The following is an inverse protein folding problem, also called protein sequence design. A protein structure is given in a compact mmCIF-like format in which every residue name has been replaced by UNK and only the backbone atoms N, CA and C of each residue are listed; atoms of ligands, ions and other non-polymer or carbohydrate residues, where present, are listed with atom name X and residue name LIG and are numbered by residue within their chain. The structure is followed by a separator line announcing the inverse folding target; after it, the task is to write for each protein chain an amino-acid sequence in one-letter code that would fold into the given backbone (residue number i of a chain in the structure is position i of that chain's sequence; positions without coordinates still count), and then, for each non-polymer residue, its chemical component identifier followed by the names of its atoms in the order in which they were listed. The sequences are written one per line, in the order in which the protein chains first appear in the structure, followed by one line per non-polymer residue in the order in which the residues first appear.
data_IF_602818597408
#
_entry.id   IF_602818597408
#
_cell.length_a   1.000
_cell.length_b   1.000
_cell.length_c   1.000
_cell.angle_alpha   90.00
_cell.angle_beta   90.00
_cell.angle_gamma   90.00
#
_symmetry.space_group_name_H-M   'P 1'
#
loop_
_entity.id
_entity.type
_entity.pdbx_description
1 polymer ?
#
# COMPACT_ATOMS: atom_id res chain seq x y z
N UNK A 1 0.01 2.97 -15.45
CA UNK A 1 0.11 2.69 -14.56
C UNK A 1 -0.70 2.38 -13.43
N UNK A 2 -1.27 1.16 -13.12
CA UNK A 2 -2.04 1.07 -12.25
C UNK A 2 -1.68 0.65 -10.83
N UNK A 3 -1.82 0.90 -9.50
CA UNK A 3 -1.30 1.13 -8.59
C UNK A 3 -2.43 0.39 -7.47
N UNK A 4 -2.37 -0.89 -6.76
CA UNK A 4 -3.10 -1.57 -5.76
C UNK A 4 -2.05 -0.57 -4.64
N UNK A 5 -3.37 0.05 -4.05
CA UNK A 5 -2.83 0.60 -2.25
C UNK A 5 -3.37 -0.64 -1.33
N UNK A 6 -2.79 -1.76 -0.43
CA UNK A 6 -2.89 -1.99 0.46
C UNK A 6 -2.96 -0.76 1.59
N UNK A 7 -4.15 -0.73 2.29
CA UNK A 7 -4.50 0.13 3.60
C UNK A 7 -5.05 -0.48 4.58
N UNK A 8 -4.08 -0.59 5.88
CA UNK A 8 -4.10 -0.81 6.93
C UNK A 8 -4.50 0.13 8.20
N UNK A 9 -4.86 0.03 9.59
CA UNK A 9 -5.06 0.89 10.39
C UNK A 9 -3.63 1.21 10.65
N UNK A 10 -2.47 0.42 10.38
CA UNK A 10 -1.12 0.75 11.39
C UNK A 10 -1.18 1.04 12.57
N UNK A 11 -0.47 0.72 13.31
CA UNK A 11 -0.07 0.07 14.70
C UNK A 11 1.26 1.01 15.38
N UNK A 12 1.04 1.18 16.47
CA UNK A 12 2.34 1.36 17.44
C UNK A 12 3.58 0.34 17.81
N UNK A 13 3.15 -1.02 17.22
CA UNK A 13 4.43 -1.64 16.76
C UNK A 13 4.77 -1.79 15.64
N UNK A 14 5.79 -1.72 15.57
CA UNK A 14 6.38 -1.89 14.02
C UNK A 14 6.78 -2.93 13.55
N UNK A 15 6.43 -3.93 14.25
CA UNK A 15 6.30 -5.58 13.71
C UNK A 15 4.74 -5.69 13.14
N UNK A 16 3.96 -5.05 13.43
CA UNK A 16 2.74 -5.26 12.79
C UNK A 16 2.68 -4.28 11.45
N UNK A 17 3.57 -3.42 11.53
CA UNK A 17 3.40 -2.74 10.51
C UNK A 17 4.13 -2.92 9.51
N UNK A 18 5.46 -3.73 9.48
CA UNK A 18 6.70 -4.45 8.26
C UNK A 18 5.57 -5.27 8.28
N UNK A 19 4.72 -6.19 8.87
CA UNK A 19 3.76 -7.31 8.53
C UNK A 19 3.01 -7.20 7.34
N UNK A 20 2.49 -5.93 6.64
CA UNK A 20 1.95 -5.14 5.89
C UNK A 20 2.26 -4.88 4.64
N UNK A 21 3.99 -4.24 5.08
CA UNK A 21 4.72 -3.96 3.98
C UNK A 21 4.98 -5.59 3.40
N UNK A 22 5.25 -6.49 4.28
CA UNK A 22 5.92 -8.02 3.64
C UNK A 22 4.18 -8.16 2.74
N UNK A 23 3.51 -8.12 2.89
CA UNK A 23 2.24 -8.32 2.48
C UNK A 23 1.93 -8.18 1.21
N UNK A 24 2.10 -6.43 1.16
CA UNK A 24 2.38 -5.92 -0.22
C UNK A 24 3.35 -6.49 -1.44
N UNK A 25 4.72 -6.84 -0.57
CA UNK A 25 5.53 -7.24 -1.57
C UNK A 25 4.96 -8.94 -1.89
N UNK A 26 4.25 -9.64 -1.12
CA UNK A 26 3.76 -10.88 -1.49
C UNK A 26 2.72 -10.70 -3.06
N UNK A 27 2.09 -9.73 -2.37
CA UNK A 27 0.96 -9.38 -3.41
C UNK A 27 1.56 -9.15 -4.50
N UNK A 28 2.56 -8.19 -4.75
CA UNK A 28 3.67 -7.86 -5.74
C UNK A 28 4.16 -8.85 -6.54
N UNK A 29 4.28 -9.75 -5.68
CA UNK A 29 5.21 -10.89 -6.30
C UNK A 29 4.28 -12.08 -7.46
N UNK A 30 2.71 -11.86 -7.44
CA UNK A 30 1.63 -12.55 -7.59
C UNK A 30 1.81 -11.94 -9.20
N UNK A 31 2.16 -11.16 -9.27
CA UNK A 31 2.21 -10.62 -10.60
C UNK A 31 1.01 -10.28 -11.52
N UNK A 32 0.08 -9.92 -10.31
CA UNK A 32 -1.18 -9.76 -11.15
C UNK A 32 -1.22 -8.72 -12.21
N UNK A 33 -2.19 -9.14 -13.09
CA UNK A 33 -1.77 -8.11 -14.78
C UNK A 33 -2.46 -6.68 -14.06
N UNK A 34 -3.07 -6.71 -13.68
CA UNK A 34 -3.79 -5.45 -13.80
C UNK A 34 -3.42 -4.06 -12.81
N UNK A 35 -1.97 -5.15 -12.03
CA UNK A 35 -1.41 -3.91 -11.08
C UNK A 35 -0.18 -4.03 -10.96
N UNK A 36 0.79 -2.83 -11.82
CA UNK A 36 2.00 -2.74 -11.86
C UNK A 36 2.91 -2.74 -10.50
N UNK A 37 2.41 -1.66 -9.51
CA UNK A 37 2.97 -1.66 -8.39
C UNK A 37 1.48 -1.95 -7.14
N UNK A 38 2.06 -2.37 -6.04
CA UNK A 38 1.46 -2.65 -5.01
C UNK A 38 2.32 -1.86 -3.69
N UNK A 39 1.33 -1.20 -3.24
CA UNK A 39 2.24 -0.18 -1.87
C UNK A 39 1.27 -0.53 -1.14
N UNK A 40 1.83 -0.39 0.17
CA UNK A 40 1.45 0.22 1.40
C UNK A 40 1.03 1.39 1.94
N UNK A 41 -0.42 1.47 2.68
CA UNK A 41 -0.76 2.66 3.35
C UNK A 41 -1.02 2.32 4.69
N UNK A 42 -1.10 3.83 5.60
CA UNK A 42 -1.68 3.43 6.83
C UNK A 42 -2.23 4.93 7.10
N UNK A 43 -3.72 4.11 8.00
CA UNK A 43 -4.57 5.30 8.53
C UNK A 43 -3.65 6.30 9.73
N UNK A 44 -2.84 5.30 10.70
CA UNK A 44 -2.17 6.12 11.30
C UNK A 44 -0.99 5.43 11.77
N UNK A 45 -0.39 5.85 13.07
CA UNK A 45 0.81 5.50 13.64
C UNK A 45 2.42 4.98 12.57
N UNK A 46 2.10 4.82 11.37
CA UNK A 46 3.00 4.61 10.17
C UNK A 46 3.09 5.00 8.91
N UNK A 47 3.88 4.61 8.25
CA UNK A 47 4.41 5.31 7.11
C UNK A 47 4.25 4.46 6.33
N UNK A 48 3.78 5.39 4.96
CA UNK A 48 3.27 6.29 4.41
C UNK A 48 1.72 6.38 4.87
N UNK A 49 1.10 7.47 4.87
CA UNK A 49 -0.32 7.65 4.97
C UNK A 49 -0.90 7.79 4.03
N UNK A 50 -2.25 7.60 4.04
CA UNK A 50 -2.60 7.71 2.45
C UNK A 50 -2.45 8.43 1.99
N UNK A 51 -2.56 10.21 2.26
CA UNK A 51 -2.35 11.30 1.67
C UNK A 51 -1.04 11.10 0.76
N UNK A 52 0.25 10.55 1.62
CA UNK A 52 1.76 10.07 1.32
C UNK A 52 1.67 9.39 0.31
N UNK A 53 0.52 8.23 0.48
CA UNK A 53 0.79 7.48 -0.42
C UNK A 53 0.55 7.22 -2.05
N UNK A 54 -0.55 8.39 -1.78
CA UNK A 54 -1.60 8.90 -2.75
C UNK A 54 -0.65 9.87 -4.13
N UNK A 55 0.11 10.78 -2.75
CA UNK A 55 0.80 11.68 -3.51
C UNK A 55 2.10 11.06 -4.33
N UNK A 56 2.77 9.80 -3.56
CA UNK A 56 3.51 9.37 -4.25
C UNK A 56 3.34 8.71 -5.79
N UNK A 57 2.04 8.06 -5.35
CA UNK A 57 1.17 7.40 -6.79
C UNK A 57 1.45 8.38 -7.77
N UNK A 58 1.12 9.45 -7.87
CA UNK A 58 1.17 10.85 -8.82
C UNK A 58 2.47 10.91 -9.36
N UNK A 59 3.33 11.27 -8.30
CA UNK A 59 5.00 10.86 -8.66
C UNK A 59 5.31 9.44 -9.43
N UNK A 60 4.62 8.92 -9.46
CA UNK A 60 5.69 7.64 -10.34
C UNK A 60 4.65 7.75 -11.64
N UNK A 61 3.86 8.52 -11.91
CA UNK A 61 2.64 8.22 -13.09
C UNK A 61 1.48 7.38 -13.19
N UNK A 62 1.10 7.20 -11.86
CA UNK A 62 -0.56 6.43 -12.02
C UNK A 62 -1.18 7.38 -12.61
N UNK A 63 -1.72 5.95 -13.17
CA UNK A 63 -3.28 6.72 -13.88
C UNK A 63 -5.03 6.17 -12.68
N UNK A 64 -4.38 5.03 -12.55
CA UNK A 64 -5.67 4.48 -11.74
C UNK A 64 -5.04 4.02 -10.31
N UNK A 65 -5.89 4.42 -9.35
CA UNK A 65 -5.57 3.40 -8.06
C UNK A 65 -6.31 2.92 -7.30
N UNK A 66 -6.17 1.72 -7.18
CA UNK A 66 -7.00 0.77 -6.73
C UNK A 66 -6.80 0.75 -5.25
N UNK A 67 -7.37 1.07 -3.91
CA UNK A 67 -7.88 0.98 -2.43
C UNK A 67 -8.26 -0.72 -2.03
N UNK A 68 -7.37 -1.26 -1.58
CA UNK A 68 -7.60 -2.51 -0.81
C UNK A 68 -7.87 -2.64 0.42
N UNK A 69 -8.87 -2.10 1.44
CA UNK A 69 -8.79 -2.16 2.99
C UNK A 69 -8.40 -3.42 3.37
N UNK A 70 -7.02 -3.29 3.75
CA UNK A 70 -6.72 -4.76 5.23
C UNK A 70 -7.27 -4.52 6.53
N UNK A 71 -8.46 -4.71 6.84
CA UNK A 71 -8.58 -4.33 8.42
C UNK A 71 -8.81 -5.54 9.42
N UNK A 72 -8.06 -5.99 10.34
CA UNK A 72 -8.29 -7.03 11.23
C UNK A 72 -8.97 -6.58 12.42
#
# INVERSE_FOLDING_TARGET
MHVLLLVAHGSRREESNLEIESLAQKIALFKVKEFEVVMPAFLEFAKPSITEAIDNCTVIGATKVTVLPYFL
#
